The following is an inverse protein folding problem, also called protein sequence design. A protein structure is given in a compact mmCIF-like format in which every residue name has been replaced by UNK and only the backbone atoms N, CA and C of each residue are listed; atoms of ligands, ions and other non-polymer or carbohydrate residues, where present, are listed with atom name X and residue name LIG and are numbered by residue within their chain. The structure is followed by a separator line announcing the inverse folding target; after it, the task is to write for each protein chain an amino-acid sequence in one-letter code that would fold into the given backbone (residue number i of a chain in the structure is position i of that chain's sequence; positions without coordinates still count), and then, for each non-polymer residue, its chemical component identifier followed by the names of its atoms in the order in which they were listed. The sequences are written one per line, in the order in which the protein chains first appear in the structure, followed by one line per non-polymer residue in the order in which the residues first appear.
data_IF_849399002352
#
_entry.id   IF_849399002352
#
_cell.length_a   1.000
_cell.length_b   1.000
_cell.length_c   1.000
_cell.angle_alpha   90.00
_cell.angle_beta   90.00
_cell.angle_gamma   90.00
#
_symmetry.space_group_name_H-M   'P 1'
#
loop_
_entity.id
_entity.type
_entity.pdbx_description
1 polymer ?
#
# COMPACT_ATOMS: atom_id res chain seq x y z
N UNK A 1 32.19 2.37 18.38
CA UNK A 1 31.48 1.30 17.92
C UNK A 1 32.66 1.07 16.49
N UNK A 2 33.13 -0.78 16.66
CA UNK A 2 33.65 -1.66 16.32
C UNK A 2 33.50 -1.33 14.91
N UNK A 3 34.47 -1.39 13.88
CA UNK A 3 34.54 -1.61 12.44
C UNK A 3 33.68 -2.35 11.59
N UNK A 4 33.68 -4.02 11.81
CA UNK A 4 32.09 -4.58 11.82
C UNK A 4 30.74 -4.40 12.01
N UNK A 5 30.62 -3.71 13.10
CA UNK A 5 29.30 -3.44 13.67
C UNK A 5 29.10 -2.22 12.43
N UNK A 6 29.57 -1.47 12.20
CA UNK A 6 30.23 -0.10 11.52
C UNK A 6 29.59 -0.68 10.08
N UNK A 7 30.24 -1.62 9.14
CA UNK A 7 29.94 -2.06 8.53
C UNK A 7 28.58 -2.46 7.94
N UNK A 8 28.62 -3.71 8.95
CA UNK A 8 26.75 -4.05 9.14
C UNK A 8 25.90 -3.50 8.97
N UNK A 9 26.17 -2.33 9.70
CA UNK A 9 24.68 -1.30 9.75
C UNK A 9 24.72 -0.38 8.63
N UNK A 10 25.66 0.24 8.14
CA UNK A 10 26.18 1.05 6.98
C UNK A 10 26.26 0.53 5.47
N UNK A 11 26.60 -0.72 5.18
CA UNK A 11 26.64 -1.09 4.36
C UNK A 11 25.49 -2.03 3.75
N UNK A 12 24.81 -2.43 4.91
CA UNK A 12 23.67 -3.78 4.44
C UNK A 12 22.26 -2.53 3.85
N UNK A 13 21.90 -3.60 3.28
CA UNK A 13 20.50 -2.71 2.48
C UNK A 13 19.64 -3.47 2.91
N UNK A 14 18.28 -2.88 2.90
CA UNK A 14 17.06 -3.71 3.54
C UNK A 14 15.99 -3.60 1.88
N UNK A 15 16.40 -4.82 1.26
CA UNK A 15 15.33 -4.80 -0.12
C UNK A 15 13.95 -5.48 0.20
N UNK A 16 12.99 -4.47 0.16
CA UNK A 16 11.52 -4.58 0.37
C UNK A 16 11.15 -5.69 -0.80
N UNK A 17 10.29 -6.75 -0.67
CA UNK A 17 9.69 -7.63 -1.81
C UNK A 17 8.30 -7.46 -2.05
N UNK A 18 7.55 -7.17 -0.56
CA UNK A 18 6.37 -7.16 -0.48
C UNK A 18 5.97 -7.21 1.41
N UNK A 19 4.90 -5.77 0.81
CA UNK A 19 4.14 -5.56 2.38
C UNK A 19 2.44 -5.78 1.90
N UNK A 20 2.15 -6.11 3.32
CA UNK A 20 0.54 -6.27 2.64
C UNK A 20 0.08 -6.13 4.56
N UNK A 21 -0.99 -5.66 4.14
CA UNK A 21 -2.21 -4.76 4.51
C UNK A 21 -3.24 -5.28 4.16
N UNK A 22 -3.63 -6.64 4.80
CA UNK A 22 -4.30 -7.31 4.94
C UNK A 22 -5.93 -7.17 5.52
N UNK A 23 -7.28 -6.82 5.16
CA UNK A 23 -8.20 -7.15 6.04
C UNK A 23 -8.71 -8.29 6.04
N UNK A 24 -8.23 -9.12 6.99
CA UNK A 24 -9.01 -10.16 6.84
C UNK A 24 -9.50 -10.76 7.75
N UNK A 25 -10.84 -11.40 7.35
CA UNK A 25 -11.78 -11.82 8.52
C UNK A 25 -11.71 -12.60 9.52
N UNK A 26 -10.42 -12.33 10.23
CA UNK A 26 -10.57 -13.12 11.11
C UNK A 26 -9.55 -12.66 12.52
N UNK A 27 -10.39 -11.22 12.89
CA UNK A 27 -9.85 -10.96 14.01
C UNK A 27 -8.69 -9.44 14.62
N UNK A 28 -8.60 -8.55 13.62
CA UNK A 28 -8.71 -7.34 14.45
C UNK A 28 -8.49 -6.26 13.08
N UNK A 29 -9.68 -5.63 13.23
CA UNK A 29 -9.79 -4.70 11.94
C UNK A 29 -9.00 -3.48 11.83
N UNK A 30 -9.01 -3.06 10.62
CA UNK A 30 -8.17 -2.07 10.27
C UNK A 30 -9.37 -1.20 10.79
N UNK A 31 -9.33 -0.21 12.07
CA UNK A 31 -9.82 0.76 12.85
C UNK A 31 -9.39 2.03 12.11
N UNK A 32 -10.18 2.99 12.53
CA UNK A 32 -9.38 4.45 12.22
C UNK A 32 -7.87 4.94 12.95
N UNK A 33 -7.61 3.91 13.76
CA UNK A 33 -6.48 4.70 14.44
C UNK A 33 -5.03 3.06 14.62
N UNK A 34 -5.51 1.60 13.52
CA UNK A 34 -4.49 1.20 13.29
C UNK A 34 -4.90 -0.08 12.22
N UNK A 35 -3.67 -0.74 11.71
CA UNK A 35 -4.08 -1.97 10.88
C UNK A 35 -3.22 -2.40 10.67
N UNK A 36 -3.52 -4.12 10.20
CA UNK A 36 -2.05 -5.24 10.78
C UNK A 36 -1.35 -4.89 9.36
N UNK A 37 -0.45 -5.11 9.65
CA UNK A 37 1.05 -5.11 8.21
C UNK A 37 1.93 -6.15 8.37
N UNK A 38 2.13 -7.20 7.70
CA UNK A 38 3.45 -7.84 7.36
C UNK A 38 4.47 -7.25 6.51
N UNK A 39 5.65 -7.85 6.34
CA UNK A 39 6.60 -7.41 5.52
C UNK A 39 7.78 -8.39 4.88
N UNK A 40 7.66 -8.58 4.03
CA UNK A 40 9.26 -9.78 3.69
C UNK A 40 9.72 -8.87 2.55
N UNK A 41 11.30 -9.21 3.18
CA UNK A 41 12.13 -8.15 2.95
C UNK A 41 13.33 -9.21 2.79
N UNK A 42 14.27 -8.22 2.19
CA UNK A 42 15.57 -8.85 1.91
C UNK A 42 16.86 -8.32 2.30
N UNK A 43 17.54 -8.92 3.43
CA UNK A 43 18.68 -7.93 3.70
C UNK A 43 19.98 -8.20 2.78
N UNK A 44 20.68 -7.45 2.00
CA UNK A 44 22.04 -7.55 1.43
C UNK A 44 23.16 -6.75 2.01
N UNK A 45 24.38 -6.76 1.67
CA UNK A 45 25.50 -6.31 1.57
C UNK A 45 26.36 -6.19 3.32
N UNK A 46 25.60 -7.12 4.53
CA UNK A 46 26.07 -7.33 5.54
C UNK A 46 27.16 -7.73 5.61
N UNK A 47 28.08 -8.05 4.88
CA UNK A 47 29.60 -8.24 4.68
C UNK A 47 29.91 -9.89 4.79
N UNK A 48 30.95 -10.25 4.62
CA UNK A 48 31.33 -11.61 5.07
C UNK A 48 31.47 -12.43 6.23
N UNK A 49 30.98 -12.05 7.41
CA UNK A 49 30.72 -12.19 8.74
C UNK A 49 29.35 -12.38 8.81
N UNK A 50 28.77 -13.55 10.00
CA UNK A 50 27.55 -13.98 10.39
C UNK A 50 27.31 -13.11 11.38
N UNK A 51 25.82 -12.28 11.19
CA UNK A 51 25.83 -11.70 12.70
C UNK A 51 24.60 -11.74 13.32
N UNK A 52 24.34 -11.48 14.49
CA UNK A 52 22.95 -11.69 15.20
C UNK A 52 22.31 -10.22 15.51
N UNK A 53 21.24 -10.03 14.37
CA UNK A 53 21.04 -8.54 15.02
C UNK A 53 19.66 -8.92 16.30
N UNK A 54 19.42 -8.47 17.06
CA UNK A 54 18.68 -8.60 18.38
C UNK A 54 17.02 -8.03 17.84
N UNK A 55 16.31 -8.71 18.10
CA UNK A 55 15.18 -7.72 18.47
C UNK A 55 15.10 -6.55 18.63
N UNK A 56 13.79 -5.65 18.15
CA UNK A 56 13.81 -3.63 18.11
C UNK A 56 12.35 -3.86 17.98
N UNK A 57 12.23 -2.33 18.38
CA UNK A 57 11.25 -1.82 17.75
C UNK A 57 11.58 0.10 17.24
N UNK A 58 11.16 -0.09 15.85
CA UNK A 58 11.45 0.94 14.79
C UNK A 58 10.77 1.90 14.88
N UNK A 59 10.61 3.17 14.42
CA UNK A 59 9.83 3.90 14.16
C UNK A 59 9.84 3.88 12.39
N UNK A 60 8.35 3.46 11.72
CA UNK A 60 7.85 3.59 10.73
C UNK A 60 7.90 5.51 9.95
N UNK A 61 9.01 5.55 9.10
CA UNK A 61 8.77 7.21 8.68
C UNK A 61 8.95 7.34 7.29
N UNK A 62 7.53 7.92 7.11
CA UNK A 62 7.45 7.99 5.36
C UNK A 62 7.91 9.53 5.46
N UNK A 63 7.27 10.03 4.02
CA UNK A 63 7.43 11.20 3.64
C UNK A 63 6.71 12.55 4.23
N UNK A 64 6.14 12.04 5.12
CA UNK A 64 4.89 13.18 5.87
C UNK A 64 6.01 13.18 7.90
N UNK A 65 6.57 11.84 7.78
CA UNK A 65 7.20 12.14 9.19
C UNK A 65 6.78 10.61 9.53
N UNK A 66 7.00 10.34 11.05
CA UNK A 66 6.96 9.50 11.65
C UNK A 66 5.37 8.77 11.82
N UNK A 67 5.05 7.43 11.60
CA UNK A 67 3.39 7.56 11.38
C UNK A 67 2.97 6.20 12.92
N UNK A 68 3.96 4.97 12.72
CA UNK A 68 3.64 4.16 13.44
C UNK A 68 5.10 3.32 14.16
N UNK A 69 4.55 2.25 14.70
CA UNK A 69 6.01 1.23 15.08
C UNK A 69 5.80 0.22 14.45
N UNK A 70 6.98 -0.76 14.20
CA UNK A 70 7.60 -1.91 14.04
C UNK A 70 8.12 -2.41 14.93
N UNK A 71 8.07 -3.74 15.55
CA UNK A 71 8.16 -4.78 16.21
C UNK A 71 9.44 -5.57 14.69
N UNK A 72 10.53 -5.41 15.12
CA UNK A 72 11.71 -6.10 14.37
C UNK A 72 11.82 -7.54 15.20
N UNK A 73 11.75 -8.80 14.54
CA UNK A 73 12.66 -9.64 15.42
C UNK A 73 13.96 -9.76 15.19
N UNK A 74 14.12 -11.26 15.83
CA UNK A 74 15.79 -11.11 15.56
C UNK A 74 16.32 -11.35 14.37
N UNK A 75 17.57 -10.81 13.63
CA UNK A 75 17.70 -10.97 12.30
C UNK A 75 19.63 -11.96 12.30
N UNK A 76 19.16 -12.74 11.79
CA UNK A 76 20.06 -13.91 11.26
C UNK A 76 21.30 -13.39 10.12
N UNK A 77 21.88 -12.14 9.83
CA UNK A 77 22.76 -12.22 8.39
C UNK A 77 23.86 -13.54 7.99
N UNK A 78 23.52 -13.03 6.63
CA UNK A 78 24.69 -14.13 5.90
C UNK A 78 25.31 -13.57 4.80
N UNK A 79 26.66 -13.91 4.89
CA UNK A 79 27.39 -13.46 3.35
C UNK A 79 26.46 -13.26 1.90
N UNK A 80 25.47 -14.51 1.29
CA UNK A 80 24.47 -14.05 0.81
C UNK A 80 23.38 -13.60 0.54
N UNK A 81 23.50 -12.64 1.46
CA UNK A 81 22.10 -11.85 2.53
C UNK A 81 21.30 -13.10 3.14
N UNK A 82 19.87 -12.24 3.61
CA UNK A 82 18.85 -13.05 4.45
C UNK A 82 17.66 -12.76 3.98
N UNK A 83 16.88 -13.85 4.31
CA UNK A 83 15.33 -13.15 4.32
C UNK A 83 14.87 -12.65 5.31
N UNK A 84 14.08 -11.81 5.51
CA UNK A 84 13.17 -11.25 6.76
C UNK A 84 12.19 -10.79 6.66
N UNK A 85 11.74 -11.74 7.41
CA UNK A 85 10.02 -12.02 7.26
C UNK A 85 9.73 -11.30 8.69
N UNK A 86 8.60 -10.27 8.43
CA UNK A 86 8.69 -9.81 9.21
C UNK A 86 6.63 -10.02 9.38
N UNK A 87 6.08 -10.94 11.02
CA UNK A 87 5.27 -11.86 10.80
C UNK A 87 3.78 -10.50 10.91
N UNK A 88 2.58 -10.71 10.74
CA UNK A 88 1.40 -9.58 10.26
C UNK A 88 1.11 -9.21 11.69
N UNK A 89 1.73 -8.11 11.97
CA UNK A 89 1.48 -7.55 13.55
C UNK A 89 0.49 -5.97 13.62
N UNK A 90 -0.32 -5.60 14.36
CA UNK A 90 -0.59 -4.48 14.95
C UNK A 90 -0.17 -3.06 14.84
N UNK A 91 -0.62 -2.87 13.97
CA UNK A 91 0.50 -1.05 13.86
C UNK A 91 -0.74 0.01 13.93
N UNK A 92 -0.14 0.60 15.35
CA UNK A 92 -0.85 1.61 15.77
C UNK A 92 -0.40 3.34 15.20
N UNK A 93 -1.45 4.02 14.33
CA UNK A 93 -1.69 4.78 13.37
C UNK A 93 -0.67 6.26 14.82
N UNK A 94 0.03 6.45 14.72
CA UNK A 94 0.73 7.55 15.85
C UNK A 94 0.39 9.03 15.51
N UNK A 95 0.98 9.48 13.87
CA UNK A 95 0.48 10.46 13.29
C UNK A 95 -0.11 10.00 12.20
N UNK A 96 -1.61 10.77 12.28
CA UNK A 96 -2.51 10.61 11.13
C UNK A 96 -2.12 11.61 9.87
N UNK A 97 -1.91 12.73 10.43
CA UNK A 97 -1.10 12.95 8.83
C UNK A 97 0.37 12.75 8.21
N UNK A 98 0.92 12.54 8.94
CA UNK A 98 2.20 11.19 8.21
C UNK A 98 2.04 10.01 7.77
N UNK A 99 0.50 9.46 8.11
CA UNK A 99 0.10 8.03 7.74
C UNK A 99 -0.31 8.02 6.67
N UNK A 100 -0.85 9.40 6.20
CA UNK A 100 -2.20 10.14 4.96
C UNK A 100 -0.85 10.27 4.05
N UNK A 101 0.04 11.20 3.89
CA UNK A 101 0.66 11.39 3.69
C UNK A 101 1.75 10.14 2.95
N UNK A 102 1.86 9.02 3.76
CA UNK A 102 2.66 7.78 3.34
C UNK A 102 1.97 6.75 2.23
N UNK A 103 0.43 6.14 2.58
CA UNK A 103 -0.57 5.72 1.62
C UNK A 103 -0.74 7.21 0.20
N UNK A 104 -0.79 7.94 0.25
CA UNK A 104 -0.51 8.83 -0.76
C UNK A 104 0.53 9.14 -1.76
N UNK A 105 1.76 8.88 -1.00
CA UNK A 105 2.65 8.48 -1.69
C UNK A 105 2.91 7.09 -2.35
N UNK A 106 2.38 6.47 -1.85
CA UNK A 106 2.66 4.68 -2.20
C UNK A 106 1.83 4.70 -3.19
N UNK A 107 0.24 5.58 -3.24
CA UNK A 107 -0.73 5.40 -4.21
C UNK A 107 -0.68 6.20 -5.36
N UNK A 108 -0.05 7.21 -5.14
CA UNK A 108 0.30 8.41 -6.38
C UNK A 108 1.66 8.64 -6.97
N UNK A 109 2.90 8.37 -6.10
CA UNK A 109 4.35 8.17 -6.46
C UNK A 109 4.81 6.91 -7.38
N UNK A 110 5.53 7.32 -8.34
CA UNK A 110 6.45 6.39 -8.86
C UNK A 110 7.54 5.59 -7.94
N UNK A 111 8.01 6.04 -6.93
CA UNK A 111 8.63 5.87 -5.88
C UNK A 111 8.34 6.83 -4.55
N UNK A 112 8.90 5.72 -3.48
CA UNK A 112 8.92 6.32 -1.57
C UNK A 112 9.92 5.77 -1.13
N UNK A 113 10.08 7.07 -0.19
CA UNK A 113 11.60 6.13 0.61
C UNK A 113 10.61 5.91 2.07
N UNK A 114 10.29 4.29 2.29
CA UNK A 114 9.95 4.19 3.48
C UNK A 114 11.24 4.16 4.43
N UNK A 115 11.38 4.60 5.43
CA UNK A 115 13.08 4.63 7.03
C UNK A 115 12.24 3.71 7.86
N UNK A 116 13.07 3.02 8.13
CA UNK A 116 13.12 2.44 9.70
C UNK A 116 14.15 3.26 10.56
N UNK A 117 13.70 3.74 11.10
CA UNK A 117 14.40 4.73 12.63
C UNK A 117 14.47 4.09 13.86
N UNK A 118 15.41 4.95 14.69
CA UNK A 118 15.80 5.04 16.04
C UNK A 118 15.52 3.56 16.37
N UNK A 119 15.83 2.81 16.12
CA UNK A 119 15.64 1.40 16.57
C UNK A 119 17.24 0.89 17.22
N UNK A 120 16.78 0.56 18.42
CA UNK A 120 18.08 0.68 19.55
C UNK A 120 18.36 -1.28 20.03
N UNK A 121 19.22 -1.91 19.83
CA UNK A 121 19.52 -2.91 19.50
C UNK A 121 20.97 -3.33 20.24
N UNK A 122 21.23 -4.80 20.05
CA UNK A 122 22.23 -5.29 19.57
C UNK A 122 23.09 -6.36 18.43
N UNK A 123 24.22 -6.14 17.95
CA UNK A 123 24.87 -6.78 17.03
C UNK A 123 25.70 -8.06 17.92
N UNK A 124 25.42 -9.09 17.10
CA UNK A 124 26.29 -10.46 17.88
C UNK A 124 27.22 -10.97 16.75
N UNK A 125 28.51 -10.65 16.61
CA UNK A 125 29.52 -11.31 15.51
C UNK A 125 30.85 -11.96 15.95
N UNK A 126 31.55 -12.80 15.53
CA UNK A 126 32.67 -13.41 16.14
C UNK A 126 32.77 -13.64 17.93
N UNK A 127 32.09 -13.56 18.39
CA UNK A 127 32.15 -13.45 20.38
C UNK A 127 31.76 -12.11 20.87
N UNK A 128 31.91 -11.01 19.96
CA UNK A 128 31.48 -9.74 20.60
C UNK A 128 30.23 -9.29 20.16
N UNK A 129 29.75 -8.70 20.99
CA UNK A 129 28.71 -7.65 21.04
C UNK A 129 29.21 -5.86 20.91
N UNK A 130 27.91 -5.81 20.53
CA UNK A 130 28.02 -4.27 20.16
C UNK A 130 26.50 -3.42 20.22
N UNK A 131 25.93 -2.39 21.03
CA UNK A 131 25.46 -1.52 20.74
C UNK A 131 24.90 -1.17 19.52
N UNK A 132 23.56 -1.11 19.21
CA UNK A 132 23.43 -0.42 17.39
C UNK A 132 22.38 0.98 17.11
N UNK A 133 22.46 1.91 16.62
CA UNK A 133 21.21 2.31 15.82
C UNK A 133 20.57 2.06 15.09
N UNK A 134 19.80 1.30 14.54
CA UNK A 134 19.25 0.62 13.47
C UNK A 134 18.67 1.84 12.80
N UNK A 135 18.98 2.31 11.94
CA UNK A 135 18.29 2.98 10.72
C UNK A 135 18.28 2.75 9.34
N UNK A 136 17.42 2.46 9.09
CA UNK A 136 17.35 1.84 7.46
C UNK A 136 16.40 2.55 6.12
N UNK A 137 16.95 2.78 5.09
CA UNK A 137 16.64 2.93 4.03
C UNK A 137 15.38 1.80 3.29
N UNK A 138 14.35 2.04 2.74
CA UNK A 138 13.67 0.71 2.66
C UNK A 138 13.34 1.67 1.13
N UNK A 139 13.83 1.96 0.16
CA UNK A 139 12.95 2.40 -1.25
C UNK A 139 12.17 1.53 -1.88
N UNK A 140 10.88 1.73 -2.10
CA UNK A 140 9.49 1.41 -2.67
C UNK A 140 9.26 1.96 -3.94
N UNK A 141 9.07 1.22 -4.77
CA UNK A 141 8.21 1.69 -5.71
C UNK A 141 6.66 1.66 -5.68
N UNK A 142 6.25 3.12 -5.80
CA UNK A 142 4.64 3.19 -5.41
C UNK A 142 3.99 2.98 -6.88
N UNK A 143 2.88 2.97 -6.71
CA UNK A 143 1.77 2.71 -7.81
C UNK A 143 2.00 3.38 -9.61
N UNK A 144 2.15 5.00 -9.30
CA UNK A 144 2.61 6.39 -9.99
C UNK A 144 0.73 6.07 -10.48
N UNK A 145 0.15 5.99 -9.78
CA UNK A 145 -1.45 6.50 -10.06
C UNK A 145 -2.18 4.94 -10.04
N UNK A 146 -3.28 4.72 -9.66
CA UNK A 146 -4.01 3.44 -10.06
C UNK A 146 -4.20 3.79 -11.67
N UNK A 147 -3.72 2.78 -12.40
CA UNK A 147 -3.66 2.82 -13.67
C UNK A 147 -5.11 1.03 -13.64
N UNK A 148 -5.94 2.45 -14.55
CA UNK A 148 -7.16 1.39 -14.42
C UNK A 148 -7.80 1.25 -15.32
N UNK A 149 -8.02 -0.01 -15.88
CA UNK A 149 -9.42 0.15 -17.25
C UNK A 149 -10.26 -0.45 -16.88
N UNK A 150 -11.48 0.02 -17.82
CA UNK A 150 -12.54 -1.16 -17.57
C UNK A 150 -12.77 -2.16 -18.43
N UNK A 151 -13.08 -3.00 -17.92
CA UNK A 151 -12.12 -4.52 -19.18
C UNK A 151 -13.81 -5.17 -19.37
N UNK A 152 -15.12 -4.80 -18.94
CA UNK A 152 -16.09 -4.55 -19.18
C UNK A 152 -17.19 -4.12 -18.69
N UNK A 153 -18.75 -3.88 -19.29
CA UNK A 153 -19.76 -3.37 -18.11
C UNK A 153 -21.05 -3.76 -19.19
N UNK A 154 -21.83 -4.29 -18.38
CA UNK A 154 -23.12 -4.99 -18.69
C UNK A 154 -24.13 -4.06 -18.08
N UNK A 155 -25.59 -3.65 -18.79
CA UNK A 155 -26.33 -3.67 -17.72
C UNK A 155 -27.04 -5.24 -17.02
N UNK A 156 -27.22 -4.16 -15.61
CA UNK A 156 -28.10 -4.67 -14.34
C UNK A 156 -29.38 -5.36 -14.76
N UNK A 157 -29.63 -6.20 -15.81
CA UNK A 157 -31.09 -6.47 -15.72
C UNK A 157 -31.89 -5.82 -16.42
N UNK A 158 -33.26 -6.08 -15.38
CA UNK A 158 -34.37 -5.04 -15.75
C UNK A 158 -34.40 -3.67 -14.90
N UNK A 159 -33.35 -3.53 -14.50
CA UNK A 159 -33.37 -2.37 -13.71
C UNK A 159 -32.05 -1.11 -13.97
N UNK A 160 -32.39 -0.22 -13.23
CA UNK A 160 -31.28 0.76 -13.85
C UNK A 160 -29.78 0.66 -13.46
N UNK A 161 -29.32 0.00 -13.62
CA UNK A 161 -27.73 -0.62 -12.90
C UNK A 161 -26.87 -0.65 -13.99
N UNK A 162 -25.74 -0.55 -13.75
CA UNK A 162 -24.41 -1.94 -14.67
C UNK A 162 -23.71 -2.37 -13.55
N UNK A 163 -23.03 -3.31 -14.03
CA UNK A 163 -21.95 -3.95 -13.42
C UNK A 163 -20.54 -3.60 -14.21
N UNK A 164 -19.40 -3.36 -13.66
CA UNK A 164 -18.50 -3.24 -14.34
C UNK A 164 -16.85 -4.35 -13.67
N UNK A 165 -16.12 -4.71 -14.68
CA UNK A 165 -14.78 -5.01 -14.45
C UNK A 165 -14.16 -4.21 -14.66
N UNK A 166 -12.96 -3.88 -13.21
CA UNK A 166 -11.91 -3.45 -13.41
C UNK A 166 -10.84 -3.49 -13.31
N UNK A 167 -9.83 -3.84 -13.99
CA UNK A 167 -8.38 -4.25 -13.76
C UNK A 167 -7.50 -3.09 -13.42
N UNK A 168 -7.06 -3.36 -12.17
CA UNK A 168 -5.96 -2.82 -11.75
C UNK A 168 -4.86 -2.66 -12.07
N UNK A 169 -3.54 -2.33 -12.00
CA UNK A 169 -1.78 -2.68 -12.20
C UNK A 169 -1.43 -2.12 -11.51
N UNK A 170 -0.70 -2.31 -10.47
CA UNK A 170 -0.27 -2.26 -9.00
C UNK A 170 1.51 -2.41 -9.49
N UNK A 171 2.15 -1.72 -9.97
CA UNK A 171 3.83 -2.37 -9.95
C UNK A 171 4.99 -2.10 -8.54
N UNK A 172 3.59 -1.49 -7.42
CA UNK A 172 4.53 -1.58 -6.27
C UNK A 172 4.46 -3.14 -5.53
N UNK A 173 5.48 -3.43 -4.52
CA UNK A 173 5.15 -4.34 -3.77
C UNK A 173 4.50 -4.61 -2.63
N UNK A 174 3.32 -3.40 -2.98
CA UNK A 174 2.10 -3.62 -1.67
C UNK A 174 1.15 -4.74 -2.34
N UNK A 175 0.60 -5.39 -1.43
CA UNK A 175 -0.95 -5.85 -1.54
C UNK A 175 -2.01 -5.24 -0.16
N UNK A 176 -2.75 -4.69 -0.54
CA UNK A 176 -3.75 -3.99 0.62
C UNK A 176 -5.17 -4.72 0.16
N UNK A 177 -5.84 -4.39 1.11
CA UNK A 177 -7.82 -4.98 1.25
C UNK A 177 -7.85 -3.34 1.12
N UNK A 178 -8.61 -2.95 -0.07
CA UNK A 178 -9.12 -1.31 0.27
C UNK A 178 -10.76 -1.60 0.86
N UNK A 179 -11.33 -2.71 1.08
CA UNK A 179 -12.58 -2.99 1.79
C UNK A 179 -13.68 -2.65 0.65
N UNK A 180 -14.75 -2.38 0.77
CA UNK A 180 -16.18 -1.99 -0.26
C UNK A 180 -15.66 -0.40 -0.69
N UNK A 181 -14.96 -0.12 -1.84
CA UNK A 181 -14.71 1.29 -1.94
C UNK A 181 -15.96 1.77 -2.79
N UNK A 182 -16.08 2.65 -2.36
CA UNK A 182 -17.07 4.05 -3.30
C UNK A 182 -16.38 4.89 -4.05
N UNK A 183 -17.39 4.75 -5.79
CA UNK A 183 -16.43 5.44 -6.48
C UNK A 183 -17.35 6.38 -7.47
N UNK A 184 -16.96 7.36 -8.16
CA UNK A 184 -17.49 8.04 -9.05
C UNK A 184 -16.86 7.78 -10.28
N UNK A 185 -17.42 8.34 -11.47
CA UNK A 185 -17.42 7.92 -13.00
C UNK A 185 -17.59 9.70 -13.05
N UNK A 186 -16.76 10.71 -13.18
CA UNK A 186 -16.41 12.18 -13.74
C UNK A 186 -15.94 12.42 -15.07
N UNK A 187 -16.72 13.03 -15.96
CA UNK A 187 -16.48 13.92 -17.14
C UNK A 187 -15.24 14.70 -16.45
N UNK A 188 -14.31 15.40 -17.71
CA UNK A 188 -13.50 16.12 -17.95
C UNK A 188 -14.02 17.82 -16.66
N UNK A 189 -15.06 17.89 -17.25
CA UNK A 189 -15.29 19.05 -16.37
C UNK A 189 -15.92 18.76 -14.43
N UNK A 190 -15.56 17.85 -14.48
CA UNK A 190 -15.54 17.05 -12.85
C UNK A 190 -17.46 16.78 -12.76
N UNK A 191 -18.65 16.61 -13.45
CA UNK A 191 -19.55 16.23 -13.78
C UNK A 191 -19.79 14.58 -13.24
N UNK A 192 -20.37 14.50 -12.43
CA UNK A 192 -20.88 13.11 -11.94
C UNK A 192 -21.23 12.13 -13.30
N UNK A 193 -21.24 11.64 -13.88
CA UNK A 193 -21.93 9.98 -14.48
C UNK A 193 -22.51 9.16 -14.15
N UNK A 194 -21.63 8.72 -13.73
CA UNK A 194 -22.20 7.52 -12.79
C UNK A 194 -21.48 7.36 -11.09
N UNK A 195 -22.11 6.06 -10.08
CA UNK A 195 -21.42 6.28 -9.10
C UNK A 195 -21.59 4.58 -8.66
N UNK A 196 -20.90 4.05 -8.52
CA UNK A 196 -20.49 2.55 -8.37
C UNK A 196 -19.69 2.15 -6.98
N UNK A 197 -19.52 0.65 -6.72
CA UNK A 197 -19.33 0.29 -4.95
C UNK A 197 -18.39 -1.19 -5.42
N UNK A 198 -17.92 -1.79 -5.10
CA UNK A 198 -17.48 -2.89 -5.01
C UNK A 198 -16.06 -3.36 -4.05
N UNK A 199 -15.68 -4.52 -3.55
CA UNK A 199 -15.16 -5.09 -2.83
C UNK A 199 -13.61 -4.88 -3.67
N UNK A 200 -12.67 -4.05 -2.98
CA UNK A 200 -10.89 -4.25 -4.09
C UNK A 200 -10.08 -4.79 -3.52
N UNK A 201 -9.46 -5.74 -3.87
CA UNK A 201 -8.46 -6.23 -3.30
C UNK A 201 -7.42 -5.62 -4.18
N UNK A 202 -5.99 -4.49 -3.78
CA UNK A 202 -5.20 -4.68 -4.51
C UNK A 202 -3.81 -5.49 -4.13
N UNK A 203 -3.64 -6.76 -5.16
CA UNK A 203 -2.61 -7.67 -5.19
C UNK A 203 -1.43 -6.72 -5.87
N UNK A 204 -0.18 -7.69 -5.94
CA UNK A 204 0.90 -6.78 -6.50
C UNK A 204 0.42 -7.48 -8.07
N UNK A 205 1.03 -6.69 -8.97
CA UNK A 205 0.59 -7.14 -10.14
C UNK A 205 -0.60 -6.22 -11.21
N UNK A 206 -1.17 -6.95 -11.11
CA UNK A 206 -2.46 -6.80 -11.89
C UNK A 206 -3.78 -7.75 -10.76
N UNK A 207 -4.75 -6.96 -10.56
CA UNK A 207 -5.96 -7.25 -9.95
C UNK A 207 -6.86 -6.97 -10.90
N UNK A 208 -8.12 -7.96 -11.11
CA UNK A 208 -9.65 -7.47 -11.28
C UNK A 208 -10.63 -7.89 -10.06
N UNK A 209 -11.58 -6.56 -10.18
CA UNK A 209 -12.70 -6.62 -9.29
C UNK A 209 -13.59 -6.12 -9.74
N UNK A 210 -15.03 -6.58 -9.48
CA UNK A 210 -16.26 -5.96 -9.89
C UNK A 210 -16.70 -5.21 -9.04
N UNK A 211 -17.17 -3.87 -9.71
CA UNK A 211 -18.34 -2.64 -9.11
C UNK A 211 -19.63 -2.84 -10.10
N UNK A 212 -20.76 -2.70 -8.60
CA UNK A 212 -22.01 -2.45 -9.43
C UNK A 212 -22.15 -1.03 -9.22
N UNK A 213 -23.19 -0.42 -10.13
CA UNK A 213 -23.14 0.99 -10.31
C UNK A 213 -24.69 1.52 -10.89
N UNK A 214 -24.59 2.80 -10.85
CA UNK A 214 -26.18 3.55 -11.49
C UNK A 214 -25.33 4.63 -12.04
N UNK A 215 -25.86 5.09 -13.56
CA UNK A 215 -25.86 6.40 -13.85
C UNK A 215 -26.53 7.55 -13.08
N UNK A 216 -25.94 9.06 -12.63
CA UNK A 216 -26.59 9.38 -12.07
C UNK A 216 -27.89 10.70 -12.80
N UNK A 217 -27.96 10.10 -14.15
CA UNK A 217 -28.81 11.25 -15.42
C UNK A 217 -27.60 12.17 -16.33
N UNK A 218 -26.72 12.80 -15.34
CA UNK A 218 -25.64 13.30 -16.47
C UNK A 218 -25.19 12.54 -17.33
N UNK A 219 -25.34 12.95 -18.90
CA UNK A 219 -24.83 13.10 -20.02
C UNK A 219 -23.64 12.70 -19.86
N UNK A 220 -22.29 11.80 -20.20
CA UNK A 220 -21.35 11.18 -20.42
C UNK A 220 -20.97 12.51 -21.90
N UNK A 221 -20.06 13.67 -21.46
CA UNK A 221 -19.17 14.40 -22.09
C UNK A 221 -18.68 13.76 -23.62
N UNK A 222 -18.19 12.40 -23.48
CA UNK A 222 -17.14 11.51 -24.46
C UNK A 222 -16.97 10.03 -23.43
N UNK A 223 -16.01 9.34 -24.33
CA UNK A 223 -15.54 8.18 -23.94
C UNK A 223 -14.21 8.54 -22.34
N UNK A 224 -13.75 9.79 -22.97
CA UNK A 224 -12.95 10.05 -21.38
C UNK A 224 -13.65 10.42 -20.29
N UNK A 225 -12.89 9.82 -19.08
CA UNK A 225 -13.47 10.03 -18.02
C UNK A 225 -12.31 10.06 -16.43
N UNK A 226 -12.73 10.17 -15.32
CA UNK A 226 -11.72 10.38 -14.26
C UNK A 226 -12.63 9.33 -13.64
N UNK A 227 -11.95 8.20 -13.01
CA UNK A 227 -12.66 7.41 -11.80
C UNK A 227 -11.56 8.04 -10.23
N UNK A 228 -12.61 8.53 -9.28
CA UNK A 228 -12.34 8.87 -8.50
C UNK A 228 -12.98 8.09 -7.19
N UNK A 229 -11.99 7.23 -6.34
CA UNK A 229 -12.87 7.17 -5.50
C UNK A 229 -13.13 8.03 -3.91
N UNK A 230 -14.47 7.59 -3.61
CA UNK A 230 -14.83 8.97 -2.41
C UNK A 230 -14.65 8.65 -1.09
N UNK A 231 -15.02 6.98 -0.71
CA UNK A 231 -14.95 6.42 0.08
C UNK A 231 -14.71 5.08 0.37
N UNK A 232 -14.90 4.75 1.50
CA UNK A 232 -15.33 3.37 1.67
C UNK A 232 -16.60 2.75 2.52
N UNK A 233 -17.02 1.86 2.28
CA UNK A 233 -18.42 1.55 3.55
C UNK A 233 -17.67 1.38 5.15
N UNK A 234 -16.51 0.35 4.66
CA UNK A 234 -16.16 0.35 6.21
C UNK A 234 -15.73 1.46 6.91
N UNK A 235 -15.80 1.44 8.59
CA UNK A 235 -15.36 2.29 9.03
C UNK A 235 -13.77 2.04 9.66
N UNK A 236 -12.97 2.57 8.54
CA UNK A 236 -11.52 2.46 9.12
C UNK A 236 -10.76 3.67 8.30
N UNK A 237 -9.21 3.59 8.81
CA UNK A 237 -8.75 4.60 8.18
C UNK A 237 -8.67 4.70 6.33
N UNK A 238 -9.25 4.06 5.65
CA UNK A 238 -9.24 4.18 4.22
C UNK A 238 -10.00 5.34 3.47
N UNK A 239 -11.18 6.02 4.56
CA UNK A 239 -12.36 6.82 4.44
C UNK A 239 -11.16 8.09 3.87
N UNK A 240 -10.24 8.31 4.73
CA UNK A 240 -9.04 9.12 4.74
C UNK A 240 -8.43 9.37 3.38
N UNK A 241 -7.73 8.05 3.39
CA UNK A 241 -6.54 8.32 2.12
C UNK A 241 -7.02 7.52 1.11
N UNK A 242 -8.53 6.98 0.74
CA UNK A 242 -8.71 6.11 -0.58
C UNK A 242 -9.17 7.36 -1.58
N UNK A 243 -9.40 8.49 -0.86
CA UNK A 243 -9.32 9.61 -2.03
C UNK A 243 -7.71 9.89 -3.10
N UNK A 244 -6.67 9.14 -2.92
CA UNK A 244 -5.73 9.10 -3.69
C UNK A 244 -5.97 8.37 -4.73
N UNK A 245 -6.96 7.33 -4.73
CA UNK A 245 -7.47 6.35 -5.71
C UNK A 245 -7.96 6.95 -6.85
N UNK A 246 -7.70 7.73 -7.27
CA UNK A 246 -8.13 8.56 -8.58
C UNK A 246 -7.16 8.25 -10.16
N UNK A 247 -7.69 8.18 -11.07
CA UNK A 247 -6.95 7.93 -12.20
C UNK A 247 -8.22 8.18 -13.53
N UNK A 248 -7.56 8.46 -14.66
CA UNK A 248 -7.99 8.46 -16.08
C UNK A 248 -8.51 7.44 -16.72
N UNK A 249 -9.51 7.53 -17.31
CA UNK A 249 -10.11 5.62 -17.60
C UNK A 249 -11.31 6.28 -18.60
N UNK A 250 -11.26 4.76 -19.46
CA UNK A 250 -11.76 5.23 -20.60
C UNK A 250 -13.47 4.56 -20.68
N UNK A 251 -14.87 5.12 -20.79
CA UNK A 251 -15.44 4.32 -20.72
C UNK A 251 -16.11 3.41 -22.13
N UNK A 252 -16.17 2.19 -21.67
CA UNK A 252 -16.45 1.05 -22.96
C UNK A 252 -17.93 1.73 -23.61
N UNK A 253 -18.60 1.70 -24.50
CA UNK A 253 -19.25 1.90 -25.45
C UNK A 253 -20.45 1.61 -24.32
N UNK A 254 -20.99 0.22 -23.72
CA UNK A 254 -21.95 0.07 -22.88
C UNK A 254 -22.15 1.21 -21.85
N UNK A 255 -21.16 1.28 -21.02
CA UNK A 255 -21.56 2.61 -20.33
C UNK A 255 -21.45 3.74 -20.70
N UNK A 256 -20.92 4.68 -21.98
CA UNK A 256 -21.85 5.58 -22.79
C UNK A 256 -23.01 5.65 -22.89
N UNK A 257 -23.48 4.26 -23.80
CA UNK A 257 -24.69 4.12 -23.73
C UNK A 257 -25.97 4.50 -22.74
N UNK A 258 -25.24 3.94 -21.60
CA UNK A 258 -25.93 4.02 -20.30
C UNK A 258 -25.80 5.63 -19.30
N UNK A 259 -24.98 5.93 -19.86
CA UNK A 259 -24.77 7.56 -19.12
C UNK A 259 -25.29 8.62 -20.20
N UNK A 260 -26.30 8.15 -21.60
CA UNK A 260 -25.87 9.68 -22.89
C UNK A 260 -27.42 10.10 -22.34
#
# INVERSE_FOLDING_TARGET
MNAITNAIMSHSKLNVTLIKIPLVPLQTDATPDSFMMAIESKVTGTGPVSSTISEMTVDLVGPGGAFGKLALPVIKTRSSGTDVNIASQLITITDRPAFRAFVHALLRDESLLLQLRNGKGTVKALGMTADINYNKDCPLAGMHGPKTTIARAAAAGAGAGFTSTLVVSNPSPLEIDLGTIKQELRNADGTVVAVQQGRAYLSRGQTEFVVTGTPTGAAAAGPEATLVATGVVEDNWHNETITAFEGPVVLPKELLDLCA
#
